data_IF_386770638571
#
_entry.id   IF_386770638571
#
_cell.length_a   1.000
_cell.length_b   1.000
_cell.length_c   1.000
_cell.angle_alpha   90.00
_cell.angle_beta   90.00
_cell.angle_gamma   90.00
#
_symmetry.space_group_name_H-M   'P 1'
#
loop_
_entity.id
_entity.type
_entity.pdbx_description
1 polymer ?
#
# COMPACT_ATOMS: atom_id res chain seq x y z
N UNK A 1 -53.18 -21.50 53.27
CA UNK A 1 -54.09 -22.27 52.51
C UNK A 1 -53.64 -21.59 51.13
N UNK A 2 -53.23 -22.37 50.36
CA UNK A 2 -53.63 -24.32 49.99
C UNK A 2 -52.78 -24.73 48.94
N UNK A 3 -51.60 -25.30 49.02
CA UNK A 3 -50.97 -26.64 48.43
C UNK A 3 -51.07 -26.75 47.22
N UNK A 4 -49.52 -27.38 46.58
CA UNK A 4 -49.32 -28.56 45.72
C UNK A 4 -50.02 -28.91 45.17
N UNK A 5 -50.01 -29.69 43.73
CA UNK A 5 -49.29 -30.72 43.23
C UNK A 5 -48.14 -30.76 42.06
N UNK A 6 -47.15 -31.90 41.95
CA UNK A 6 -46.48 -32.06 40.56
C UNK A 6 -47.27 -33.46 40.24
N UNK A 7 -47.80 -33.72 38.88
CA UNK A 7 -47.57 -34.69 38.16
C UNK A 7 -46.60 -34.83 37.31
N UNK A 8 -46.02 -36.14 37.69
CA UNK A 8 -44.83 -37.03 36.96
C UNK A 8 -45.43 -37.92 35.51
N UNK A 9 -45.49 -37.97 34.66
CA UNK A 9 -45.13 -39.10 33.87
C UNK A 9 -44.93 -38.70 32.48
N UNK A 10 -44.00 -39.37 31.47
CA UNK A 10 -43.50 -40.63 31.75
C UNK A 10 -42.51 -40.24 30.23
N UNK A 11 -41.06 -41.13 30.16
CA UNK A 11 -40.41 -41.14 29.13
C UNK A 11 -41.04 -41.26 28.03
N UNK A 12 -40.96 -41.14 26.60
CA UNK A 12 -40.59 -41.86 25.73
C UNK A 12 -39.88 -41.54 24.34
N UNK A 13 -39.00 -42.22 24.17
CA UNK A 13 -37.58 -42.03 23.62
C UNK A 13 -38.61 -42.40 22.48
N UNK A 14 -37.97 -41.17 21.03
CA UNK A 14 -37.77 -41.71 19.79
C UNK A 14 -37.16 -40.30 19.50
N UNK A 15 -36.09 -40.09 19.17
CA UNK A 15 -35.03 -39.09 19.13
C UNK A 15 -33.85 -39.18 18.31
N UNK A 16 -33.98 -40.65 17.89
CA UNK A 16 -32.79 -41.35 16.93
C UNK A 16 -32.48 -41.50 15.55
N UNK A 17 -34.08 -41.66 15.18
CA UNK A 17 -34.48 -41.52 13.77
C UNK A 17 -34.12 -40.37 12.63
N UNK A 18 -34.59 -39.20 13.08
CA UNK A 18 -34.71 -37.64 12.16
C UNK A 18 -33.63 -37.26 11.55
N UNK A 19 -32.06 -37.29 12.90
CA UNK A 19 -31.18 -36.73 12.43
C UNK A 19 -30.30 -36.91 11.51
N UNK A 20 -30.31 -38.64 11.18
CA UNK A 20 -29.10 -38.86 10.57
C UNK A 20 -30.04 -38.77 8.56
N UNK A 21 -30.90 -38.80 8.37
CA UNK A 21 -31.51 -38.89 7.03
C UNK A 21 -31.26 -37.07 6.61
N UNK A 22 -31.27 -36.43 7.67
CA UNK A 22 -30.59 -34.73 7.09
C UNK A 22 -29.15 -34.69 7.16
N UNK A 23 -28.46 -34.86 7.99
CA UNK A 23 -27.07 -35.08 7.31
C UNK A 23 -26.81 -35.66 5.80
N UNK A 24 -27.43 -37.20 5.99
CA UNK A 24 -27.67 -38.03 4.29
C UNK A 24 -27.88 -37.36 3.72
N UNK A 25 -29.29 -36.23 3.88
CA UNK A 25 -29.52 -35.53 2.46
C UNK A 25 -28.90 -34.13 2.35
N UNK A 26 -27.93 -33.68 3.40
CA UNK A 26 -27.09 -32.18 2.92
C UNK A 26 -25.75 -33.08 2.39
N UNK A 27 -24.96 -33.76 2.87
CA UNK A 27 -23.96 -34.32 2.21
C UNK A 27 -24.32 -34.95 1.04
N UNK A 28 -25.25 -35.51 0.40
CA UNK A 28 -25.73 -36.30 -0.76
C UNK A 28 -25.90 -34.70 -1.85
N UNK A 29 -27.09 -33.76 -1.28
CA UNK A 29 -27.02 -32.63 -2.02
C UNK A 29 -25.60 -31.60 -2.27
N UNK A 30 -24.69 -31.74 -1.25
CA UNK A 30 -23.18 -31.00 -1.04
C UNK A 30 -22.38 -31.87 -2.22
N UNK A 31 -22.14 -33.00 -2.50
CA UNK A 31 -21.83 -34.18 -3.18
C UNK A 31 -22.14 -33.47 -4.90
N UNK A 32 -23.76 -33.46 -4.64
CA UNK A 32 -24.27 -33.58 -6.20
C UNK A 32 -24.05 -31.84 -6.67
N UNK A 33 -24.20 -31.04 -5.73
CA UNK A 33 -23.73 -29.27 -6.15
C UNK A 33 -22.06 -29.59 -6.28
N UNK A 34 -21.24 -30.33 -5.96
CA UNK A 34 -20.31 -30.45 -6.18
C UNK A 34 -19.43 -31.43 -7.66
N UNK A 35 -20.69 -32.30 -7.63
CA UNK A 35 -20.39 -32.96 -9.16
C UNK A 35 -21.07 -31.90 -10.51
N UNK A 36 -21.87 -31.21 -9.97
CA UNK A 36 -22.35 -30.51 -10.80
C UNK A 36 -21.52 -29.44 -11.06
N UNK A 37 -20.72 -28.44 -10.08
CA UNK A 37 -20.37 -27.35 -10.78
C UNK A 37 -18.75 -28.55 -11.16
N UNK A 38 -18.22 -29.47 -11.41
CA UNK A 38 -16.91 -30.29 -11.63
C UNK A 38 -17.54 -30.13 -13.25
N UNK A 39 -18.66 -30.30 -12.97
CA UNK A 39 -18.78 -30.32 -14.90
C UNK A 39 -19.53 -29.38 -15.42
N UNK A 40 -18.88 -28.18 -15.22
CA UNK A 40 -19.27 -27.42 -16.61
C UNK A 40 -17.87 -26.60 -15.89
N UNK A 41 -16.43 -26.84 -15.57
CA UNK A 41 -15.32 -26.15 -16.18
C UNK A 41 -14.67 -26.76 -16.82
N UNK A 42 -14.76 -26.47 -17.94
CA UNK A 42 -13.91 -27.60 -19.12
C UNK A 42 -12.28 -27.19 -18.84
N UNK A 43 -11.99 -28.56 -18.62
CA UNK A 43 -10.19 -28.42 -18.36
C UNK A 43 -9.83 -27.19 -19.24
N UNK A 44 -9.88 -27.16 -20.29
CA UNK A 44 -8.98 -25.75 -21.29
C UNK A 44 -9.18 -24.90 -19.87
N UNK A 45 -10.37 -24.45 -19.46
CA UNK A 45 -10.42 -23.03 -18.51
C UNK A 45 -9.04 -22.69 -17.27
N UNK A 46 -9.27 -24.25 -16.55
CA UNK A 46 -8.48 -24.14 -15.55
C UNK A 46 -7.08 -24.30 -16.30
N UNK A 47 -6.75 -24.75 -17.15
CA UNK A 47 -5.38 -25.01 -17.53
C UNK A 47 -5.12 -23.21 -18.19
N UNK A 48 -5.81 -22.70 -18.99
CA UNK A 48 -6.07 -21.01 -19.31
C UNK A 48 -5.07 -20.68 -18.07
N UNK A 49 -6.34 -20.77 -16.64
CA UNK A 49 -5.63 -20.01 -15.74
C UNK A 49 -4.24 -20.25 -15.05
N UNK A 50 -4.21 -21.51 -14.89
CA UNK A 50 -2.81 -22.25 -14.49
C UNK A 50 -1.98 -21.39 -15.35
N UNK A 51 -1.71 -21.09 -16.74
CA UNK A 51 -0.90 -20.35 -17.51
C UNK A 51 -1.19 -19.18 -17.40
N UNK A 52 -2.05 -18.30 -16.85
CA UNK A 52 -2.01 -17.03 -16.77
C UNK A 52 -1.26 -16.27 -15.33
N UNK A 53 -1.69 -17.71 -14.06
CA UNK A 53 -0.96 -17.40 -13.34
C UNK A 53 0.61 -17.74 -13.02
N UNK A 54 1.13 -18.60 -13.93
CA UNK A 54 2.54 -18.93 -14.01
C UNK A 54 2.82 -17.89 -14.65
N UNK A 55 2.65 -16.96 -15.39
CA UNK A 55 3.41 -15.92 -16.69
C UNK A 55 3.07 -15.09 -15.76
N UNK A 56 2.12 -14.49 -14.95
CA UNK A 56 2.33 -13.36 -13.87
C UNK A 56 3.86 -13.60 -12.89
N UNK A 57 3.68 -14.51 -12.17
CA UNK A 57 4.47 -15.01 -11.15
C UNK A 57 6.11 -14.97 -12.04
N UNK A 58 6.18 -15.81 -13.30
CA UNK A 58 7.25 -15.12 -14.02
C UNK A 58 7.88 -14.00 -14.32
N UNK A 59 6.70 -13.02 -14.84
CA UNK A 59 6.73 -11.79 -14.85
C UNK A 59 7.20 -10.78 -13.35
N UNK A 60 6.56 -11.30 -12.47
CA UNK A 60 6.90 -10.30 -11.44
C UNK A 60 8.38 -11.14 -11.30
N UNK A 61 8.73 -12.39 -11.36
CA UNK A 61 10.56 -12.82 -11.01
C UNK A 61 11.36 -12.11 -11.95
N UNK A 62 11.12 -11.82 -13.20
CA UNK A 62 11.87 -11.45 -14.28
C UNK A 62 11.74 -9.45 -13.37
N UNK A 63 10.41 -8.76 -13.21
CA UNK A 63 10.65 -7.49 -12.38
C UNK A 63 11.63 -7.86 -11.14
N UNK A 64 11.57 -8.92 -10.12
CA UNK A 64 12.81 -9.04 -8.99
C UNK A 64 13.50 -8.89 -9.34
N UNK A 65 13.95 -9.75 -10.53
CA UNK A 65 15.32 -10.15 -10.69
C UNK A 65 16.24 -9.16 -11.91
N UNK A 66 15.11 -7.98 -12.18
CA UNK A 66 16.08 -6.48 -12.11
C UNK A 66 17.05 -6.40 -11.46
N UNK A 67 17.72 -6.97 -10.66
CA UNK A 67 18.89 -5.91 -9.68
C UNK A 67 20.09 -5.08 -10.49
N UNK A 68 20.21 -4.11 -10.53
CA UNK A 68 20.82 -3.57 -10.81
C UNK A 68 22.61 -4.11 -11.21
N UNK A 69 23.46 -4.59 -12.45
CA UNK A 69 24.55 -4.84 -12.41
C UNK A 69 25.34 -4.18 -10.94
N UNK A 70 26.06 -5.10 -10.16
CA UNK A 70 26.74 -4.54 -9.34
C UNK A 70 28.22 -3.92 -9.98
N UNK A 71 28.08 -2.15 -9.68
CA UNK A 71 29.46 -1.40 -10.13
C UNK A 71 30.57 -2.58 -10.34
N UNK A 72 31.74 -2.54 -11.25
CA UNK A 72 32.82 -2.87 -11.01
C UNK A 72 33.40 -1.93 -9.62
N UNK A 73 34.61 -2.67 -8.96
CA UNK A 73 35.18 -2.61 -8.27
C UNK A 73 36.07 -1.39 -8.49
N UNK A 74 35.46 0.10 -8.40
CA UNK A 74 36.02 1.15 -8.18
C UNK A 74 37.09 1.26 -7.41
N UNK A 75 38.70 1.36 -7.35
CA UNK A 75 39.22 2.06 -6.84
C UNK A 75 39.45 3.03 -6.01
N UNK A 76 38.36 3.77 -6.01
CA UNK A 76 37.75 5.11 -5.47
C UNK A 76 37.10 4.44 -4.08
N UNK A 77 36.86 2.88 -3.77
CA UNK A 77 36.23 2.29 -2.48
C UNK A 77 36.78 2.79 -0.99
N UNK A 78 38.48 3.44 -1.55
CA UNK A 78 39.39 3.70 -0.02
C UNK A 78 38.95 5.73 -0.15
N UNK A 79 38.32 5.62 -0.23
CA UNK A 79 38.60 7.50 0.11
C UNK A 79 36.60 8.31 0.49
N UNK A 80 35.59 6.73 0.05
CA UNK A 80 34.33 6.92 0.81
C UNK A 80 33.85 6.67 2.42
N UNK A 81 34.61 5.75 3.12
CA UNK A 81 34.68 5.38 4.15
C UNK A 81 35.11 6.19 4.96
N UNK A 82 34.06 6.62 5.94
CA UNK A 82 34.42 7.13 7.46
C UNK A 82 32.82 6.94 8.39
N UNK A 83 31.81 7.09 7.66
CA UNK A 83 30.04 6.64 8.25
C UNK A 83 30.22 4.92 7.93
N UNK A 84 30.31 4.05 9.25
CA UNK A 84 29.79 2.89 9.13
C UNK A 84 27.81 2.80 8.71
N UNK A 85 27.27 4.08 9.14
CA UNK A 85 26.00 4.09 8.96
C UNK A 85 26.00 4.09 7.70
N UNK A 86 26.68 4.51 6.60
CA UNK A 86 26.53 4.71 5.01
C UNK A 86 26.43 3.61 4.01
N UNK A 87 26.81 2.45 4.35
CA UNK A 87 27.31 1.26 3.51
C UNK A 87 26.73 1.47 2.14
N UNK A 88 25.33 1.73 2.23
CA UNK A 88 24.52 1.56 0.62
C UNK A 88 25.10 3.22 -0.12
N UNK A 89 26.11 3.96 0.92
CA UNK A 89 26.71 5.08 -0.05
C UNK A 89 26.01 6.35 0.46
N UNK A 90 26.06 7.27 -0.49
CA UNK A 90 25.57 8.76 -0.21
C UNK A 90 25.09 9.04 -1.21
N UNK A 91 23.52 9.61 -0.87
CA UNK A 91 22.53 10.29 -1.61
C UNK A 91 22.85 11.79 -1.82
N UNK A 92 23.10 12.95 -3.25
CA UNK A 92 23.16 14.15 -3.43
C UNK A 92 21.67 14.69 -3.82
N UNK A 93 21.27 15.45 -3.30
CA UNK A 93 20.15 16.31 -3.69
C UNK A 93 19.56 17.40 -4.27
N UNK A 94 19.55 17.30 -5.33
CA UNK A 94 19.62 18.40 -6.60
C UNK A 94 18.87 19.62 -5.90
N UNK A 95 19.54 20.80 -5.87
CA UNK A 95 18.67 22.13 -5.70
C UNK A 95 17.83 22.81 -6.92
N UNK A 96 16.64 22.51 -7.02
CA UNK A 96 15.76 22.43 -8.10
C UNK A 96 15.23 24.05 -7.96
N UNK A 97 15.15 24.95 -8.78
CA UNK A 97 14.11 25.90 -8.93
C UNK A 97 13.10 25.72 -7.72
N UNK A 98 12.17 26.93 -7.37
CA UNK A 98 11.12 26.37 -6.75
C UNK A 98 9.94 26.40 -7.14
N UNK A 99 9.85 26.69 -8.68
CA UNK A 99 8.98 26.34 -9.63
C UNK A 99 9.02 25.04 -9.89
N UNK A 100 9.62 24.08 -9.60
CA UNK A 100 9.45 22.42 -9.73
C UNK A 100 9.34 22.00 -8.18
N UNK A 101 9.21 22.46 -7.22
CA UNK A 101 8.55 21.76 -6.13
C UNK A 101 8.32 22.67 -5.14
N UNK A 102 9.16 23.76 -4.13
CA UNK A 102 8.45 24.46 -3.21
C UNK A 102 7.80 25.27 -3.69
N UNK A 103 7.17 25.88 -4.53
CA UNK A 103 6.37 26.45 -5.20
C UNK A 103 4.87 26.15 -4.72
N UNK A 104 4.93 24.45 -5.14
CA UNK A 104 3.46 24.13 -5.01
C UNK A 104 3.35 23.64 -3.62
N UNK A 105 4.17 23.58 -2.54
CA UNK A 105 3.85 23.77 -1.45
C UNK A 105 3.31 25.68 -1.09
N UNK A 106 3.67 26.60 -1.61
CA UNK A 106 3.32 28.02 -0.91
C UNK A 106 2.51 28.00 -1.90
N UNK A 107 1.84 27.60 -3.05
CA UNK A 107 0.71 27.95 -3.71
C UNK A 107 -0.42 26.58 -3.29
N UNK A 108 -0.19 25.85 -2.51
CA UNK A 108 -0.90 24.68 -1.95
C UNK A 108 -2.39 24.98 -2.39
N UNK A 109 -2.85 26.19 -2.57
CA UNK A 109 -4.71 26.29 -2.50
C UNK A 109 -4.82 26.33 -4.20
N UNK A 110 -3.91 26.70 -5.15
CA UNK A 110 -3.57 26.18 -6.73
C UNK A 110 -3.90 25.23 -7.73
N UNK A 111 -3.51 24.34 -6.68
CA UNK A 111 -3.22 22.62 -6.99
C UNK A 111 -4.25 21.81 -7.23
N UNK A 112 -5.77 22.01 -7.00
CA UNK A 112 -6.49 21.80 -7.18
C UNK A 112 -8.08 22.41 -6.90
N UNK A 113 -8.60 22.75 -8.24
CA UNK A 113 -9.75 23.64 -8.59
C UNK A 113 -10.66 23.48 -7.14
N UNK A 114 -11.09 22.16 -6.86
CA UNK A 114 -12.19 21.86 -5.81
C UNK A 114 -11.92 21.72 -4.58
N UNK A 115 -10.64 21.71 -4.05
CA UNK A 115 -9.95 21.60 -2.81
C UNK A 115 -8.53 21.48 -2.65
N UNK A 116 -8.22 22.66 -1.44
CA UNK A 116 -7.25 22.94 -1.35
C UNK A 116 -6.41 21.90 -0.91
N UNK A 117 -5.16 22.00 -1.39
CA UNK A 117 -3.85 20.70 -1.15
C UNK A 117 -3.14 21.11 0.30
N UNK A 118 -3.19 22.11 0.59
CA UNK A 118 -2.09 22.43 1.78
C UNK A 118 -2.57 21.70 2.87
N UNK A 119 -3.66 21.22 3.29
CA UNK A 119 -3.81 19.77 4.18
C UNK A 119 -2.55 18.90 4.01
N UNK A 120 -2.83 18.58 2.61
CA UNK A 120 -1.90 17.48 2.06
C UNK A 120 -0.68 17.61 2.23
N UNK A 121 -0.22 18.66 2.14
CA UNK A 121 1.40 19.10 1.84
C UNK A 121 2.10 19.30 3.07
N UNK A 122 0.65 19.69 4.33
CA UNK A 122 1.40 19.87 5.34
C UNK A 122 2.22 18.84 6.26
N UNK A 123 2.74 19.63 7.44
CA UNK A 123 3.89 18.87 8.31
C UNK A 123 4.68 17.50 7.24
N UNK A 124 5.58 18.52 6.26
CA UNK A 124 6.36 18.27 5.47
C UNK A 124 5.76 16.65 4.43
N UNK A 125 4.29 17.13 4.20
CA UNK A 125 3.51 15.64 3.69
C UNK A 125 3.21 14.81 4.06
N UNK A 126 3.24 14.57 5.27
CA UNK A 126 2.03 13.74 6.57
C UNK A 126 0.48 14.36 6.04
N UNK A 127 0.37 15.67 6.55
CA UNK A 127 -0.92 16.21 6.84
C UNK A 127 -1.05 16.24 8.30
N UNK A 128 -2.51 16.46 8.18
CA UNK A 128 -2.56 16.92 10.08
C UNK A 128 -2.53 15.16 10.39
N UNK A 129 -2.27 15.39 11.89
CA UNK A 129 -2.50 14.04 12.86
C UNK A 129 -3.73 13.92 12.93
N UNK A 130 -3.34 12.13 12.85
CA UNK A 130 -4.93 11.70 12.88
C UNK A 130 -5.68 10.68 14.31
N UNK A 131 -6.73 11.77 13.90
CA UNK A 131 -8.06 12.00 15.19
C UNK A 131 -8.90 10.97 14.92
N UNK A 132 -9.59 10.13 16.10
CA UNK A 132 -10.57 9.66 16.05
C UNK A 132 -10.17 7.80 15.42
N UNK A 133 -8.94 7.61 15.88
CA UNK A 133 -8.75 6.14 15.97
C UNK A 133 -8.11 5.61 16.85
N UNK A 134 -8.60 5.95 17.91
CA UNK A 134 -8.07 5.04 19.42
C UNK A 134 -9.21 3.88 19.65
N UNK A 135 -10.02 3.13 18.66
CA UNK A 135 -10.56 1.69 18.95
C UNK A 135 -10.00 1.33 17.78
N UNK A 136 -8.97 1.60 17.27
CA UNK A 136 -8.42 0.57 15.83
C UNK A 136 -6.87 0.49 16.06
N UNK A 137 -6.17 1.80 16.52
CA UNK A 137 -4.42 1.89 16.91
C UNK A 137 -4.33 1.92 18.38
N UNK A 138 -3.66 1.63 19.12
CA UNK A 138 -3.01 1.50 20.24
C UNK A 138 -2.58 2.72 20.61
N UNK A 139 -2.80 3.22 21.53
CA UNK A 139 -2.92 4.92 21.79
C UNK A 139 -1.12 5.14 22.28
N UNK A 140 -0.26 4.07 22.45
CA UNK A 140 1.19 4.92 22.28
C UNK A 140 1.93 4.93 21.10
N UNK A 141 1.06 4.03 20.08
CA UNK A 141 1.15 4.41 18.53
C UNK A 141 0.94 5.54 17.84
N UNK A 142 -0.85 6.03 18.35
CA UNK A 142 -1.55 6.59 17.29
C UNK A 142 -0.89 8.33 17.26
N UNK A 143 0.06 8.77 18.17
CA UNK A 143 0.41 9.77 17.77
C UNK A 143 1.51 10.11 16.71
N UNK A 144 2.20 8.60 15.95
CA UNK A 144 2.40 8.34 15.17
C UNK A 144 1.46 8.71 13.63
N UNK A 145 0.19 8.79 13.91
CA UNK A 145 -0.33 8.16 12.93
C UNK A 145 -1.04 10.06 12.41
N UNK A 146 -0.92 9.73 10.91
CA UNK A 146 -1.73 11.26 10.10
C UNK A 146 -2.21 10.82 8.91
N UNK A 147 -3.53 11.99 8.59
CA UNK A 147 -3.95 11.59 7.83
C UNK A 147 -3.76 12.42 6.25
N UNK A 148 -2.10 11.40 5.97
CA UNK A 148 -1.80 11.24 4.98
C UNK A 148 -2.62 11.16 3.53
N UNK A 149 -2.20 12.03 2.57
CA UNK A 149 -3.05 12.19 0.96
C UNK A 149 -1.95 11.73 0.02
N UNK A 150 -2.76 10.43 -0.57
CA UNK A 150 -1.97 9.77 -1.53
C UNK A 150 -0.73 10.78 -2.61
N UNK A 151 -1.04 11.74 -2.67
CA UNK A 151 -0.08 12.80 -3.70
C UNK A 151 0.85 13.48 -2.89
N UNK A 152 0.96 13.02 -1.48
CA UNK A 152 1.83 14.45 -1.16
C UNK A 152 3.73 13.14 -0.97
N UNK A 153 3.65 11.77 -1.48
CA UNK A 153 4.88 11.26 -1.28
C UNK A 153 5.72 12.22 -1.73
N UNK A 154 5.81 12.98 -2.55
CA UNK A 154 7.41 13.72 -3.36
C UNK A 154 7.77 14.26 -2.22
N UNK A 155 6.79 15.45 -1.81
CA UNK A 155 6.84 16.14 -0.26
C UNK A 155 7.29 14.99 0.52
N UNK A 156 7.21 13.93 0.74
CA UNK A 156 7.44 13.24 2.25
C UNK A 156 9.28 12.78 1.91
N UNK A 157 9.12 12.45 0.31
CA UNK A 157 10.50 11.56 0.20
C UNK A 157 11.68 12.90 0.07
N UNK A 158 11.28 14.13 -0.08
CA UNK A 158 12.11 15.34 -0.10
C UNK A 158 12.68 15.82 1.16
N UNK A 159 11.02 15.54 1.96
CA UNK A 159 12.04 16.02 3.31
C UNK A 159 12.82 15.24 3.71
N UNK A 160 12.31 13.87 4.19
CA UNK A 160 13.00 12.44 4.55
C UNK A 160 14.32 12.73 3.63
N UNK A 161 14.53 12.78 2.31
CA UNK A 161 15.83 12.64 2.24
C UNK A 161 16.95 13.44 2.49
N UNK A 162 16.43 14.84 2.45
CA UNK A 162 16.55 16.14 3.18
C UNK A 162 17.36 16.04 4.24
N UNK A 163 17.10 14.96 5.44
CA UNK A 163 16.84 14.75 6.41
C UNK A 163 18.06 13.48 6.43
N UNK A 164 18.07 12.96 5.50
CA UNK A 164 18.53 11.39 5.35
C UNK A 164 20.36 11.75 6.12
N UNK A 165 20.65 10.69 7.14
CA UNK A 165 22.37 10.75 7.66
C UNK A 165 23.34 10.26 6.69
N UNK A 166 22.70 10.06 5.34
CA UNK A 166 23.90 9.77 4.11
C UNK A 166 23.43 10.67 3.08
N UNK A 167 22.95 11.71 3.75
CA UNK A 167 22.69 12.80 2.17
C UNK A 167 24.29 13.48 2.03
N UNK A 168 24.67 13.93 1.10
CA UNK A 168 26.06 14.90 0.83
C UNK A 168 25.58 15.57 0.28
N UNK A 169 26.51 16.93 0.30
CA UNK A 169 26.63 18.81 -0.46
C UNK A 169 27.54 18.41 -1.95
N UNK A 170 28.46 17.28 -1.87
CA UNK A 170 29.22 17.16 -2.72
C UNK A 170 28.81 15.98 -4.12
N UNK A 171 28.21 16.70 -5.22
CA UNK A 171 27.72 15.69 -5.93
C UNK A 171 29.27 14.69 -6.41
N UNK A 172 30.29 15.15 -6.69
CA UNK A 172 31.79 14.35 -7.14
C UNK A 172 31.73 13.08 -6.29
N UNK A 173 31.12 12.67 -4.66
CA UNK A 173 31.26 12.13 -3.78
C UNK A 173 29.40 10.94 -3.66
N UNK A 174 29.12 11.65 -4.22
CA UNK A 174 27.29 10.88 -4.25
C UNK A 174 27.86 9.43 -5.09
N UNK A 175 26.65 8.41 -4.52
CA UNK A 175 26.39 6.94 -4.81
C UNK A 175 24.82 7.42 -5.66
N UNK A 176 24.35 8.08 -5.60
CA UNK A 176 23.55 7.79 -6.32
C UNK A 176 22.70 9.95 -6.15
N UNK A 177 21.63 10.07 -7.19
CA UNK A 177 21.19 11.16 -6.84
C UNK A 177 19.49 11.07 -6.65
N UNK A 178 19.03 12.15 -6.53
CA UNK A 178 17.67 12.19 -6.15
C UNK A 178 17.46 13.61 -6.40
N UNK A 179 16.52 14.02 -7.65
CA UNK A 179 15.58 15.09 -7.69
C UNK A 179 14.37 15.17 -7.30
N UNK A 180 14.39 16.48 -6.35
CA UNK A 180 12.89 16.22 -6.20
C UNK A 180 12.21 17.26 -6.55
N UNK A 181 11.83 16.71 -7.99
CA UNK A 181 10.29 17.26 -8.95
C UNK A 181 9.26 16.67 -7.97
N UNK A 182 8.05 17.87 -8.28
CA UNK A 182 6.97 17.56 -7.41
C UNK A 182 6.24 17.05 -8.30
N UNK A 183 6.39 16.26 -9.20
CA UNK A 183 5.18 16.02 -10.69
C UNK A 183 4.26 15.56 -10.45
N UNK A 184 3.52 14.98 -9.21
CA UNK A 184 2.01 14.88 -9.21
C UNK A 184 1.53 15.82 -8.51
N UNK A 185 2.19 17.05 -8.27
CA UNK A 185 1.41 18.36 -7.65
C UNK A 185 1.18 19.13 -8.84
N UNK A 186 2.16 19.38 -9.90
CA UNK A 186 2.32 19.48 -10.81
C UNK A 186 1.37 19.66 -11.28
N UNK A 187 0.75 18.49 -12.33
CA UNK A 187 0.18 17.80 -12.76
C UNK A 187 -1.64 18.43 -12.93
N UNK A 188 -1.41 18.13 -11.15
CA UNK A 188 -2.77 18.17 -10.63
C UNK A 188 -3.62 19.54 -10.88
N UNK A 189 -2.58 20.90 -11.26
CA UNK A 189 -3.47 22.25 -12.03
C UNK A 189 -4.01 21.78 -12.91
N UNK A 190 -3.92 20.36 -13.93
CA UNK A 190 -4.23 20.50 -15.38
C UNK A 190 -5.21 19.27 -15.44
N UNK A 191 -5.78 18.16 -14.72
CA UNK A 191 -6.27 17.21 -14.74
C UNK A 191 -7.84 17.83 -14.79
N UNK A 192 -8.47 18.98 -14.61
CA UNK A 192 -9.69 19.18 -14.25
C UNK A 192 -10.15 19.50 -15.67
N UNK A 193 -9.57 20.58 -16.16
CA UNK A 193 -10.18 21.35 -17.06
C UNK A 193 -9.53 21.10 -18.49
N UNK A 194 -9.93 21.88 -19.78
CA UNK A 194 -9.54 21.47 -21.16
C UNK A 194 -8.10 22.21 -21.15
N UNK A 195 -7.48 21.81 -20.50
CA UNK A 195 -6.22 22.06 -20.84
C UNK A 195 -5.27 21.29 -22.27
N UNK A 196 -4.74 22.32 -23.17
CA UNK A 196 -3.63 21.99 -24.32
C UNK A 196 -2.19 21.52 -23.69
N UNK A 197 -1.03 20.49 -24.58
CA UNK A 197 -0.13 20.79 -24.27
C UNK A 197 0.57 21.97 -24.05
N UNK A 198 -0.06 23.01 -24.55
CA UNK A 198 0.52 24.37 -24.88
C UNK A 198 0.46 25.02 -23.26
N UNK A 199 0.00 24.70 -22.67
CA UNK A 199 -0.41 25.16 -21.20
C UNK A 199 -0.03 24.90 -20.11
N UNK A 200 0.83 23.34 -20.26
CA UNK A 200 1.91 22.53 -19.19
C UNK A 200 3.40 23.59 -20.02
#
# INVERSE_FOLDING_TARGET
>A
MMQLNLSKRSSNSNEHHHDSSKKSKLTFELKHAFHTVKSQIPLTHCVWLLITIFLQILILFFLIRSSPPNPPPSNSQQLVALNPDCQSGYVYVYDLPATFNTEFIDKCEELDPWKSRCKAVSNGGFGPSATGLERVVPEDITPSWYWTDMYAAEVIYHNRILSHKCRIMDPEKATGFYIPFYAGLDIGRFLWFNYTAKDR
#
